data_IF_374712424511
#
_entry.id   IF_374712424511
#
_cell.length_a   1.000
_cell.length_b   1.000
_cell.length_c   1.000
_cell.angle_alpha   90.00
_cell.angle_beta   90.00
_cell.angle_gamma   90.00
#
_symmetry.space_group_name_H-M   'P 1'
#
loop_
_entity.id
_entity.type
_entity.pdbx_description
1 polymer ?
#
# COMPACT_ATOMS: atom_id res chain seq x y z
N UNK A 1 -8.08 -24.08 50.21
CA UNK A 1 -8.44 -22.91 49.05
C UNK A 1 -7.10 -22.88 48.10
N UNK A 2 -6.94 -23.01 47.12
CA UNK A 2 -5.18 -22.24 46.38
C UNK A 2 -6.26 -22.08 44.96
N UNK A 3 -6.60 -20.98 44.75
CA UNK A 3 -7.45 -20.31 43.44
C UNK A 3 -5.46 -20.02 43.03
N UNK A 4 -5.30 -20.71 41.93
CA UNK A 4 -4.44 -19.93 41.15
C UNK A 4 -4.77 -20.36 40.06
N UNK A 5 -5.10 -18.64 40.00
CA UNK A 5 -5.26 -17.78 38.64
C UNK A 5 -4.52 -18.29 37.74
N UNK A 6 -5.00 -18.57 36.62
CA UNK A 6 -4.41 -19.24 35.47
C UNK A 6 -4.93 -18.02 34.81
N UNK A 7 -3.81 -16.47 34.67
CA UNK A 7 -3.79 -15.52 34.26
C UNK A 7 -3.81 -16.32 32.40
N UNK A 8 -4.89 -16.01 31.45
CA UNK A 8 -5.51 -16.06 30.24
C UNK A 8 -4.35 -15.28 29.56
N UNK A 9 -2.65 -15.68 29.33
CA UNK A 9 -1.67 -15.38 28.84
C UNK A 9 -2.54 -15.00 26.55
N UNK A 10 -2.86 -13.87 26.09
CA UNK A 10 -3.37 -14.01 24.86
C UNK A 10 -2.20 -14.40 23.92
N UNK A 11 -2.75 -15.39 22.95
CA UNK A 11 -1.71 -16.35 21.98
C UNK A 11 -0.52 -15.30 21.50
N UNK A 12 0.39 -15.56 21.42
CA UNK A 12 1.32 -14.72 20.81
C UNK A 12 0.57 -14.65 19.10
N UNK A 13 1.29 -13.38 18.53
CA UNK A 13 0.59 -12.65 17.30
C UNK A 13 1.58 -13.71 16.37
N UNK A 14 0.63 -14.26 15.59
CA UNK A 14 0.80 -15.16 14.91
C UNK A 14 2.01 -14.56 13.26
N UNK A 15 3.07 -15.51 13.68
CA UNK A 15 3.98 -14.83 12.38
C UNK A 15 3.24 -15.29 11.15
N UNK A 16 2.45 -15.97 10.36
CA UNK A 16 2.07 -15.88 9.01
C UNK A 16 0.75 -14.92 8.55
N UNK A 17 0.16 -14.48 10.16
CA UNK A 17 -0.41 -13.13 9.47
C UNK A 17 0.02 -11.62 9.44
N UNK A 18 1.10 -11.37 10.24
CA UNK A 18 2.45 -10.49 9.69
C UNK A 18 2.73 -10.83 8.74
N UNK A 19 3.15 -11.95 7.89
CA UNK A 19 3.84 -12.50 6.45
C UNK A 19 2.70 -12.36 5.33
N UNK A 20 1.35 -12.33 5.74
CA UNK A 20 0.02 -12.08 4.95
C UNK A 20 0.11 -10.69 4.59
N UNK A 21 -0.29 -9.41 5.64
CA UNK A 21 -0.34 -8.45 5.67
C UNK A 21 0.77 -7.87 4.94
N UNK A 22 1.79 -7.86 4.96
CA UNK A 22 3.02 -7.70 4.27
C UNK A 22 3.11 -7.95 3.06
N UNK A 23 2.60 -9.62 2.26
CA UNK A 23 2.72 -10.01 0.99
C UNK A 23 1.64 -9.14 0.44
N UNK A 24 0.61 -8.97 0.94
CA UNK A 24 -0.54 -7.82 1.05
C UNK A 24 0.10 -6.23 0.44
N UNK A 25 0.70 -5.51 1.40
CA UNK A 25 1.20 -4.20 1.18
C UNK A 25 1.50 -4.31 -0.17
N UNK A 26 2.71 -5.59 -0.29
CA UNK A 26 3.81 -5.60 -1.45
C UNK A 26 2.66 -5.62 -2.69
N UNK A 27 1.78 -6.50 -2.97
CA UNK A 27 1.36 -6.41 -4.22
C UNK A 27 0.66 -5.36 -4.31
N UNK A 28 -0.30 -4.66 -3.52
CA UNK A 28 -0.58 -3.25 -3.51
C UNK A 28 0.25 -2.04 -3.91
N UNK A 29 1.28 -2.11 -3.77
CA UNK A 29 2.61 -1.16 -4.34
C UNK A 29 2.83 -1.64 -5.09
N UNK A 30 3.02 -2.91 -6.26
CA UNK A 30 3.47 -3.07 -7.28
C UNK A 30 2.47 -3.09 -8.05
N UNK A 31 1.01 -3.20 -7.65
CA UNK A 31 0.03 -2.62 -8.33
C UNK A 31 0.06 -1.11 -8.53
N UNK A 32 0.00 -0.43 -7.79
CA UNK A 32 0.10 1.42 -7.91
C UNK A 32 1.15 1.62 -8.65
N UNK A 33 2.63 0.84 -8.51
CA UNK A 33 3.68 1.59 -9.95
C UNK A 33 3.32 0.94 -10.95
N UNK A 34 2.62 0.15 -11.41
CA UNK A 34 2.41 -0.39 -13.29
C UNK A 34 1.46 0.60 -12.84
N UNK A 35 0.54 1.22 -12.32
CA UNK A 35 -0.53 2.17 -12.69
C UNK A 35 0.07 3.68 -12.90
N UNK A 36 1.08 3.86 -12.06
CA UNK A 36 1.99 4.80 -12.40
C UNK A 36 2.55 5.02 -13.69
N UNK A 37 3.45 3.83 -14.01
CA UNK A 37 3.88 3.25 -15.21
C UNK A 37 2.94 3.85 -16.67
N UNK A 38 2.10 2.79 -16.39
CA UNK A 38 1.22 3.28 -17.55
C UNK A 38 0.43 4.40 -17.88
N UNK A 39 0.68 5.21 -16.73
CA UNK A 39 0.18 7.05 -16.51
C UNK A 39 0.97 7.77 -16.90
N UNK A 40 2.21 7.17 -17.12
CA UNK A 40 3.32 8.51 -17.70
C UNK A 40 3.90 7.63 -18.75
N UNK A 41 3.73 6.64 -18.82
CA UNK A 41 3.95 5.87 -20.61
C UNK A 41 2.45 6.45 -21.48
N UNK A 42 1.38 7.00 -21.00
CA UNK A 42 0.38 7.72 -21.83
C UNK A 42 0.62 9.16 -22.32
N UNK A 43 1.16 9.27 -23.80
CA UNK A 43 1.02 10.93 -24.24
C UNK A 43 -0.16 11.04 -24.51
N UNK A 44 -0.94 12.03 -24.27
CA UNK A 44 -1.73 13.03 -25.16
C UNK A 44 -1.77 14.36 -25.00
N UNK A 45 -2.23 14.88 -26.34
CA UNK A 45 -2.56 15.76 -26.88
C UNK A 45 -3.52 17.14 -26.11
N UNK A 46 -4.58 16.47 -25.75
CA UNK A 46 -5.85 16.55 -25.08
C UNK A 46 -5.13 17.70 -24.19
N UNK A 47 -5.82 18.88 -23.80
CA UNK A 47 -5.28 19.38 -22.23
C UNK A 47 -6.32 18.84 -21.28
N UNK A 48 -7.39 18.80 -21.17
CA UNK A 48 -8.64 17.98 -20.50
C UNK A 48 -7.97 16.35 -19.89
N UNK A 49 -7.55 15.47 -20.96
CA UNK A 49 -6.82 14.58 -20.41
C UNK A 49 -5.68 14.67 -19.70
N UNK A 50 -4.94 15.57 -20.14
CA UNK A 50 -3.41 15.67 -19.64
C UNK A 50 -3.88 15.63 -18.30
N UNK A 51 -4.97 16.73 -17.82
CA UNK A 51 -5.17 17.23 -15.96
C UNK A 51 -5.41 16.03 -15.20
N UNK A 52 -6.68 15.02 -16.21
CA UNK A 52 -6.87 13.60 -15.83
C UNK A 52 -5.46 13.00 -15.23
N UNK A 53 -4.97 12.65 -16.40
CA UNK A 53 -3.43 12.19 -16.18
C UNK A 53 -2.54 12.40 -14.41
N UNK A 54 -2.18 14.29 -14.77
CA UNK A 54 -1.67 14.19 -13.60
C UNK A 54 -2.02 14.38 -12.65
N UNK A 55 -3.75 14.10 -12.04
CA UNK A 55 -4.40 13.82 -10.90
C UNK A 55 -4.19 12.77 -10.82
N UNK A 56 -4.41 11.53 -11.89
CA UNK A 56 -4.53 10.16 -11.05
C UNK A 56 -2.87 9.98 -10.97
N UNK A 57 -1.75 10.28 -11.44
CA UNK A 57 -0.48 10.42 -11.06
C UNK A 57 -0.54 10.79 -9.54
N UNK A 58 -1.05 11.59 -9.43
CA UNK A 58 -0.82 12.65 -7.95
C UNK A 58 -1.58 11.75 -7.19
N UNK A 59 -2.51 10.98 -7.24
CA UNK A 59 -3.20 9.97 -6.80
C UNK A 59 -2.71 8.95 -5.93
N UNK A 60 -1.99 8.35 -7.43
CA UNK A 60 -1.08 7.03 -7.10
C UNK A 60 0.23 7.27 -6.33
N UNK A 61 0.56 8.29 -6.11
CA UNK A 61 2.10 8.68 -5.48
C UNK A 61 1.95 9.14 -3.98
N UNK A 62 0.35 9.02 -3.49
CA UNK A 62 -0.34 9.41 -2.41
C UNK A 62 -0.54 8.83 -1.71
N UNK A 63 -1.03 7.42 -2.65
CA UNK A 63 -1.21 5.59 -2.22
C UNK A 63 -0.14 5.34 -1.50
N UNK A 64 1.06 5.64 -2.80
CA UNK A 64 2.24 4.62 -2.72
C UNK A 64 3.00 4.95 -1.00
N UNK A 65 2.84 6.43 -0.99
CA UNK A 65 3.58 7.07 0.28
C UNK A 65 3.12 6.53 1.35
N UNK A 66 1.54 6.27 1.67
CA UNK A 66 0.86 5.50 2.64
C UNK A 66 0.90 4.33 3.03
N UNK A 67 1.74 3.49 1.96
CA UNK A 67 2.22 2.44 2.18
C UNK A 67 3.94 2.48 2.07
N UNK A 68 4.09 3.25 2.60
CA UNK A 68 5.72 3.93 3.19
C UNK A 68 6.78 3.93 1.92
N UNK A 69 5.76 4.08 0.99
CA UNK A 69 7.05 4.14 -0.75
C UNK A 69 7.40 5.28 -0.79
N UNK A 70 7.69 6.46 0.05
CA UNK A 70 8.39 7.72 -0.38
C UNK A 70 9.51 7.65 -1.43
N UNK A 71 8.79 7.85 -2.88
CA UNK A 71 9.78 8.32 -4.13
C UNK A 71 10.24 9.53 -2.94
N UNK A 72 11.48 9.77 -2.47
CA UNK A 72 11.98 11.16 -2.78
C UNK A 72 12.32 11.65 -3.90
N UNK A 73 12.15 12.64 -4.68
CA UNK A 73 12.58 12.89 -5.80
C UNK A 73 13.42 14.25 -5.13
#
# INVERSE_FOLDING_TARGET
MEEQQSQAAAPPPDPAKASAENAERKRKRQALELQRERVLSERTSNPHRRSALELALADIEEKLSELGWTIHM
#
